data_IF_744940651565
#
_entry.id   IF_744940651565
#
_cell.length_a   1.000
_cell.length_b   1.000
_cell.length_c   1.000
_cell.angle_alpha   90.00
_cell.angle_beta   90.00
_cell.angle_gamma   90.00
#
_symmetry.space_group_name_H-M   'P 1'
#
loop_
_entity.id
_entity.type
_entity.pdbx_description
1 polymer ?
#
# COMPACT_ATOMS: atom_id res chain seq x y z
N UNK A 1 -20.42 -18.07 0.15
CA UNK A 1 -18.73 -17.23 0.29
C UNK A 1 -19.02 -16.38 -1.27
N UNK A 2 -18.40 -15.26 -1.02
CA UNK A 2 -18.39 -14.39 -1.93
C UNK A 2 -16.91 -14.57 -2.71
N UNK A 3 -16.80 -14.51 -3.89
CA UNK A 3 -15.67 -14.42 -4.50
C UNK A 3 -14.45 -13.99 -4.40
N UNK A 4 -14.69 -12.75 -3.19
CA UNK A 4 -13.54 -11.89 -2.69
C UNK A 4 -12.97 -12.71 -1.75
N UNK A 5 -14.05 -13.60 -0.73
CA UNK A 5 -14.25 -14.33 0.20
C UNK A 5 -13.25 -15.37 0.22
N UNK A 6 -13.17 -15.97 -0.80
CA UNK A 6 -12.50 -17.51 -1.74
C UNK A 6 -10.88 -16.74 -1.62
N UNK A 7 -10.75 -15.91 -2.14
CA UNK A 7 -9.51 -15.31 -2.55
C UNK A 7 -8.65 -14.42 -0.94
N UNK A 8 -9.41 -13.96 -0.31
CA UNK A 8 -9.25 -12.98 0.84
C UNK A 8 -8.48 -14.60 1.72
N UNK A 9 -9.15 -15.72 2.03
CA UNK A 9 -8.93 -16.91 2.48
C UNK A 9 -7.90 -17.64 2.17
N UNK A 10 -7.78 -17.28 0.44
CA UNK A 10 -6.73 -19.12 0.01
C UNK A 10 -5.53 -17.73 0.39
N UNK A 11 -5.20 -16.61 0.56
CA UNK A 11 -4.00 -15.63 0.75
C UNK A 11 -3.79 -15.63 2.35
N UNK A 12 -4.68 -15.74 2.91
CA UNK A 12 -4.22 -16.33 4.48
C UNK A 12 -3.71 -17.35 4.82
N UNK A 13 -4.50 -18.71 4.44
CA UNK A 13 -4.13 -19.94 4.64
C UNK A 13 -2.83 -20.31 3.82
N UNK A 14 -2.28 -19.43 2.75
CA UNK A 14 -1.34 -19.67 2.14
C UNK A 14 0.16 -18.66 2.72
N UNK A 15 -0.31 -17.71 3.60
CA UNK A 15 0.53 -17.03 4.68
C UNK A 15 0.92 -17.94 5.84
N UNK A 16 -0.24 -18.09 6.56
CA UNK A 16 -0.53 -19.23 7.88
C UNK A 16 0.81 -18.55 8.87
N UNK A 17 0.14 -17.21 8.95
CA UNK A 17 1.03 -16.27 10.41
C UNK A 17 -0.27 -16.58 10.92
N UNK A 18 -0.07 -17.46 12.20
CA UNK A 18 -1.17 -17.24 13.55
C UNK A 18 -1.52 -16.18 14.00
N UNK A 19 -0.78 -14.96 13.82
CA UNK A 19 -1.15 -13.35 14.94
C UNK A 19 -1.25 -12.47 14.01
N UNK A 20 -2.26 -12.36 13.76
CA UNK A 20 -3.06 -11.34 12.77
C UNK A 20 -2.71 -9.90 13.12
N UNK A 21 -1.71 -9.65 13.91
CA UNK A 21 -1.05 -8.52 14.26
C UNK A 21 0.71 -8.16 13.30
N UNK A 22 1.13 -9.58 12.48
CA UNK A 22 2.02 -9.31 12.09
C UNK A 22 1.57 -10.54 10.54
N UNK A 23 0.16 -10.66 10.35
CA UNK A 23 -0.41 -11.25 8.97
C UNK A 23 0.00 -9.64 8.33
N UNK A 24 -0.15 -9.78 6.91
CA UNK A 24 0.19 -8.86 5.83
C UNK A 24 -0.63 -9.27 4.70
N UNK A 25 -1.53 -10.51 4.45
CA UNK A 25 -2.80 -10.66 3.84
C UNK A 25 -3.54 -9.40 3.94
N UNK A 26 -3.94 -8.88 4.88
CA UNK A 26 -5.08 -8.02 5.02
C UNK A 26 -4.70 -6.76 4.79
N UNK A 27 -3.60 -6.04 5.15
CA UNK A 27 -2.80 -4.75 4.73
C UNK A 27 -2.93 -4.91 2.69
N UNK A 28 -2.26 -6.16 2.28
CA UNK A 28 -2.18 -6.41 1.21
C UNK A 28 -3.32 -6.16 0.20
N UNK A 29 -4.57 -6.57 0.79
CA UNK A 29 -5.87 -7.19 0.19
C UNK A 29 -6.85 -5.86 -0.27
N UNK A 30 -7.19 -4.86 0.39
CA UNK A 30 -8.29 -3.89 0.24
C UNK A 30 -8.57 -3.21 -1.06
N UNK A 31 -8.56 -3.84 -2.33
CA UNK A 31 -9.79 -3.84 -3.39
C UNK A 31 -10.94 -4.00 -3.78
N UNK A 32 -11.53 -2.71 -4.51
CA UNK A 32 -12.55 -2.27 -5.84
C UNK A 32 -13.03 -3.33 -6.94
N UNK A 33 -14.25 -3.53 -7.07
CA UNK A 33 -14.75 -3.43 -8.42
C UNK A 33 -15.43 -1.99 -8.96
N UNK A 34 -15.18 -1.81 -10.17
CA UNK A 34 -16.06 -0.78 -10.87
C UNK A 34 -17.57 -1.30 -11.03
N UNK A 35 -18.96 -1.11 -10.03
CA UNK A 35 -20.21 -1.01 -10.83
C UNK A 35 -19.81 -0.52 -12.14
N UNK A 36 -19.42 -1.11 -12.97
CA UNK A 36 -19.60 -0.64 -14.64
C UNK A 36 -21.71 -1.50 -14.72
N UNK A 37 -22.28 -0.87 -14.72
CA UNK A 37 -23.54 -1.13 -15.19
C UNK A 37 -23.58 -1.62 -16.87
N UNK A 38 -23.86 -2.37 -17.35
CA UNK A 38 -23.60 -2.99 -18.80
C UNK A 38 -23.92 -2.24 -19.67
N UNK A 39 -24.04 -0.48 -19.36
CA UNK A 39 -23.85 0.69 -20.27
C UNK A 39 -23.62 1.63 -19.83
N UNK A 40 -21.76 1.49 -20.53
CA UNK A 40 -21.40 3.05 -21.41
C UNK A 40 -19.96 2.20 -21.72
N UNK A 41 -19.72 2.23 -22.67
CA UNK A 41 -18.03 2.22 -22.98
C UNK A 41 -17.38 3.44 -23.85
N UNK A 42 -17.19 4.38 -22.75
CA UNK A 42 -16.68 5.67 -23.26
C UNK A 42 -15.92 6.30 -22.21
N UNK A 43 -14.65 5.32 -21.62
CA UNK A 43 -13.34 6.22 -21.41
C UNK A 43 -12.09 5.14 -20.47
N UNK A 44 -11.27 5.20 -21.66
CA UNK A 44 -10.30 4.11 -20.95
C UNK A 44 -8.89 5.17 -19.75
N UNK A 45 -9.12 4.83 -18.55
CA UNK A 45 -7.99 5.45 -17.53
C UNK A 45 -8.17 4.44 -16.18
N UNK A 46 -6.94 4.47 -15.75
CA UNK A 46 -5.86 3.16 -15.79
C UNK A 46 -6.36 3.36 -14.00
N UNK A 47 -5.91 2.50 -13.34
CA UNK A 47 -6.42 2.32 -11.84
C UNK A 47 -5.75 1.40 -10.82
N UNK A 48 -4.22 1.40 -9.98
CA UNK A 48 -3.64 0.84 -8.96
C UNK A 48 -4.74 -0.35 -8.09
N UNK A 49 -4.08 -0.80 -7.39
CA UNK A 49 -4.33 -1.95 -5.87
C UNK A 49 -5.58 -0.80 -4.76
N UNK A 50 -6.05 -1.87 -4.51
CA UNK A 50 -6.26 -1.63 -2.89
C UNK A 50 -7.60 -0.24 -3.13
N UNK A 51 -8.12 0.61 -2.85
CA UNK A 51 -8.75 1.85 -2.61
C UNK A 51 -8.25 2.73 -3.88
N UNK A 52 -7.23 2.72 -4.36
CA UNK A 52 -6.69 2.70 -6.03
C UNK A 52 -7.64 2.00 -6.86
N UNK A 53 -8.52 1.11 -7.00
CA UNK A 53 -9.30 0.69 -7.66
C UNK A 53 -11.12 1.57 -7.99
N UNK A 54 -10.74 1.96 -6.61
CA UNK A 54 -12.12 3.27 -6.01
C UNK A 54 -13.07 2.24 -5.00
N UNK A 55 -12.43 1.13 -4.39
CA UNK A 55 -13.31 0.30 -3.27
C UNK A 55 -13.14 1.36 -1.62
N UNK A 56 -14.15 1.58 -0.79
CA UNK A 56 -14.03 1.16 0.43
C UNK A 56 -15.13 0.12 0.76
N UNK A 57 -16.38 0.31 0.27
CA UNK A 57 -17.43 -0.84 0.72
C UNK A 57 -17.22 -2.17 1.07
N UNK A 58 -16.11 -2.78 0.09
CA UNK A 58 -15.26 -3.90 0.48
C UNK A 58 -14.28 -3.80 1.65
N UNK A 59 -14.40 -2.80 2.52
CA UNK A 59 -13.03 -2.73 3.75
C UNK A 59 -13.32 -2.89 4.73
N UNK A 60 -15.15 -2.35 5.39
CA UNK A 60 -15.56 -3.15 6.67
C UNK A 60 -16.29 -4.57 6.26
N UNK A 61 -16.04 -5.40 5.20
CA UNK A 61 -16.14 -6.47 4.85
C UNK A 61 -14.31 -7.37 5.49
N UNK A 62 -13.38 -6.59 4.78
CA UNK A 62 -12.31 -7.54 5.01
C UNK A 62 -11.35 -7.05 6.55
N UNK A 63 -12.09 -5.77 7.33
CA UNK A 63 -11.40 -5.38 7.76
C UNK A 63 -12.91 -6.58 9.18
N UNK A 64 -13.91 -6.75 9.39
CA UNK A 64 -14.82 -8.08 9.66
C UNK A 64 -14.35 -9.41 9.94
N UNK A 65 -13.53 -9.54 8.26
CA UNK A 65 -13.01 -11.04 8.10
C UNK A 65 -11.41 -10.91 9.18
N UNK A 66 -10.45 -9.90 9.09
CA UNK A 66 -9.80 -9.48 9.92
C UNK A 66 -10.12 -9.62 11.13
N UNK A 67 -10.91 -9.07 11.81
CA UNK A 67 -11.37 -9.03 13.33
C UNK A 67 -12.39 -9.81 13.89
N UNK A 68 -13.03 -10.93 13.10
CA UNK A 68 -14.36 -11.74 13.51
C UNK A 68 -13.76 -12.23 14.52
N UNK A 69 -12.94 -12.86 15.13
CA UNK A 69 -12.32 -13.53 16.47
C UNK A 69 -11.66 -12.67 17.77
N UNK A 70 -11.32 -11.64 17.02
CA UNK A 70 -10.91 -10.21 17.94
C UNK A 70 -11.19 -9.99 19.29
N UNK A 71 -10.52 -9.24 20.35
CA UNK A 71 -10.93 -8.83 21.25
C UNK A 71 -10.76 -7.26 20.89
N UNK A 72 -11.15 -6.16 21.48
CA UNK A 72 -11.26 -5.07 20.81
C UNK A 72 -10.16 -4.15 21.01
N UNK A 73 -9.45 -4.48 22.04
CA UNK A 73 -7.92 -4.04 22.17
C UNK A 73 -7.29 -4.68 20.75
N UNK A 74 -7.38 -5.55 19.98
CA UNK A 74 -6.50 -6.15 18.95
C UNK A 74 -7.32 -6.01 17.60
N UNK A 75 -8.71 -5.37 17.48
CA UNK A 75 -9.39 -4.69 16.75
C UNK A 75 -8.85 -3.28 16.34
N UNK A 76 -8.60 -2.69 17.32
CA UNK A 76 -8.09 -1.28 17.00
C UNK A 76 -6.92 -1.50 16.74
N UNK A 77 -5.73 -2.21 16.63
CA UNK A 77 -4.59 -2.65 16.12
C UNK A 77 -4.34 -2.93 14.93
N UNK A 78 -5.26 -3.81 14.49
CA UNK A 78 -5.75 -4.04 13.18
C UNK A 78 -5.95 -2.56 12.16
N UNK A 79 -7.34 -2.34 12.75
CA UNK A 79 -7.76 -1.15 12.08
C UNK A 79 -6.37 0.27 11.99
N UNK A 80 -5.69 0.60 13.10
CA UNK A 80 -4.51 0.88 12.90
C UNK A 80 -3.80 0.38 11.55
N UNK A 81 -3.49 -0.65 11.41
CA UNK A 81 -2.57 -0.86 10.69
C UNK A 81 -3.19 -1.31 8.91
N UNK A 82 -4.62 -1.28 8.91
CA UNK A 82 -5.06 -0.83 7.75
C UNK A 82 -5.08 0.39 7.40
N UNK A 83 -5.36 1.36 8.39
CA UNK A 83 -5.67 2.53 8.01
C UNK A 83 -4.12 3.53 7.11
N UNK A 84 -3.01 2.66 8.13
CA UNK A 84 -1.89 3.10 7.62
C UNK A 84 -1.62 2.45 6.67
N UNK A 85 -1.96 1.38 5.66
CA UNK A 85 -1.78 0.48 4.72
C UNK A 85 -2.30 1.65 3.52
N UNK A 86 -3.74 1.70 3.71
CA UNK A 86 -4.76 2.84 2.81
C UNK A 86 -3.95 4.13 2.68
N UNK A 87 -3.40 5.00 3.72
CA UNK A 87 -2.93 6.18 3.80
C UNK A 87 -1.54 5.95 3.22
N UNK A 88 -0.63 5.11 3.58
CA UNK A 88 1.00 5.18 2.81
C UNK A 88 0.54 5.16 1.34
N UNK A 89 -0.09 4.07 0.77
CA UNK A 89 -0.26 3.84 -0.79
C UNK A 89 -1.45 4.69 -1.19
N UNK A 90 -1.80 6.03 -0.90
CA UNK A 90 -2.65 6.86 -1.22
C UNK A 90 -2.43 7.72 -2.01
N UNK A 91 -0.74 7.86 -1.68
CA UNK A 91 -0.20 9.06 -2.64
C UNK A 91 -0.50 8.67 -4.11
N UNK A 92 -0.08 7.05 -4.23
CA UNK A 92 -0.02 6.13 -5.80
C UNK A 92 -1.37 6.50 -6.06
N UNK A 93 -2.34 7.14 -5.83
CA UNK A 93 -3.66 6.54 -6.65
C UNK A 93 -4.98 8.06 -6.41
N UNK A 94 -4.38 8.76 -5.36
CA UNK A 94 -4.82 10.07 -5.17
C UNK A 94 -5.87 9.69 -4.02
N UNK A 95 -5.88 10.87 -3.12
CA UNK A 95 -6.74 11.12 -2.13
C UNK A 95 -8.26 10.90 -2.63
N UNK A 96 -9.07 10.73 -3.43
CA UNK A 96 -10.75 10.43 -3.48
C UNK A 96 -10.77 8.90 -3.84
N UNK A 97 -10.06 8.32 -3.86
CA UNK A 97 -10.13 6.49 -3.84
C UNK A 97 -9.63 6.67 -2.19
N UNK A 98 -8.60 7.04 -2.17
CA UNK A 98 -8.56 6.96 -0.18
C UNK A 98 -9.73 6.90 0.60
N UNK A 99 -10.52 7.85 0.62
CA UNK A 99 -11.60 8.69 1.02
C UNK A 99 -12.68 7.77 1.02
N UNK A 100 -12.62 7.12 0.16
CA UNK A 100 -13.40 6.47 -0.31
C UNK A 100 -13.50 4.49 0.21
N UNK A 101 -12.17 4.55 0.43
CA UNK A 101 -11.64 3.49 1.05
C UNK A 101 -12.41 3.40 2.85
N UNK A 102 -11.61 4.88 3.14
CA UNK A 102 -11.61 4.88 4.55
C UNK A 102 -13.50 5.41 5.29
N UNK A 103 -13.64 6.38 4.25
CA UNK A 103 -15.36 6.58 5.06
C UNK A 103 -16.51 5.40 5.22
N UNK A 104 -16.42 4.26 4.59
CA UNK A 104 -17.51 3.37 4.83
C UNK A 104 -16.95 3.00 6.23
N UNK A 105 -15.82 2.77 6.42
CA UNK A 105 -15.41 1.46 7.46
C UNK A 105 -15.37 2.91 8.82
N UNK A 106 -14.99 3.89 8.91
CA UNK A 106 -15.54 4.86 10.29
C UNK A 106 -17.12 5.19 9.92
N UNK A 107 -17.85 4.88 8.86
CA UNK A 107 -19.42 5.15 9.06
C UNK A 107 -20.17 3.39 9.73
N UNK A 108 -19.41 2.41 9.70
CA UNK A 108 -19.66 0.92 10.33
C UNK A 108 -19.29 0.95 11.44
N UNK A 109 -18.60 1.67 12.38
CA UNK A 109 -18.12 1.28 13.60
C UNK A 109 -18.73 2.58 14.87
N UNK A 110 -18.68 2.15 15.91
CA UNK A 110 -19.00 3.58 17.07
C UNK A 110 -17.65 4.21 17.62
N UNK A 111 -17.58 5.35 17.82
CA UNK A 111 -16.68 6.50 18.30
C UNK A 111 -15.75 5.44 18.88
N UNK A 112 -16.15 4.86 19.98
CA UNK A 112 -14.91 4.39 20.80
C UNK A 112 -14.06 2.75 20.06
N UNK A 113 -15.07 2.46 19.14
CA UNK A 113 -14.47 1.50 18.31
C UNK A 113 -13.53 1.84 17.04
N UNK A 114 -12.85 3.03 16.77
CA UNK A 114 -12.37 3.88 16.22
C UNK A 114 -11.16 3.99 16.63
N UNK A 115 -9.50 3.32 16.79
CA UNK A 115 -8.53 3.91 16.50
C UNK A 115 -7.85 5.02 16.11
N UNK A 116 -7.66 6.21 17.09
CA UNK A 116 -6.95 7.41 17.07
C UNK A 116 -5.50 7.55 16.67
N UNK A 117 -4.52 7.18 16.66
CA UNK A 117 -3.38 6.73 16.93
C UNK A 117 -2.53 7.63 15.55
N UNK A 118 -1.95 8.64 15.81
CA UNK A 118 -1.66 9.44 14.57
C UNK A 118 -0.18 9.91 14.45
N UNK A 119 0.85 9.42 14.28
CA UNK A 119 1.98 9.70 14.96
C UNK A 119 2.64 11.14 13.93
N UNK A 120 2.11 11.06 12.78
CA UNK A 120 2.65 12.48 12.18
C UNK A 120 1.91 13.31 12.66
N UNK A 121 0.77 13.29 12.91
CA UNK A 121 0.10 14.26 13.75
C UNK A 121 0.34 14.81 14.79
N UNK A 122 0.35 13.79 15.50
CA UNK A 122 0.78 13.89 17.06
C UNK A 122 2.39 14.66 16.82
N UNK A 123 3.31 14.47 15.99
CA UNK A 123 4.69 14.90 16.06
C UNK A 123 4.78 15.89 15.21
N UNK A 124 3.89 16.22 14.70
CA UNK A 124 3.38 17.59 13.46
C UNK A 124 4.64 19.11 13.84
N UNK A 125 4.58 19.23 15.06
CA UNK A 125 4.86 20.47 15.27
C UNK A 125 6.24 20.37 16.20
N UNK A 126 6.99 19.44 16.57
CA UNK A 126 8.10 19.06 17.17
C UNK A 126 9.27 19.07 15.66
N UNK A 127 10.49 20.07 16.11
CA UNK A 127 11.18 20.08 15.00
C UNK A 127 12.77 18.90 14.99
N UNK A 128 12.26 18.17 16.63
CA UNK A 128 13.32 16.62 16.50
C UNK A 128 12.88 16.03 15.78
N UNK A 129 11.50 15.90 15.28
CA UNK A 129 10.59 15.07 15.08
C UNK A 129 10.45 15.18 13.61
N UNK A 130 10.46 16.64 12.93
CA UNK A 130 10.73 16.86 11.54
C UNK A 130 11.97 16.52 11.22
N UNK A 131 12.92 16.80 11.92
CA UNK A 131 14.15 15.96 11.67
C UNK A 131 14.27 14.64 11.67
N UNK A 132 14.15 14.02 12.58
CA UNK A 132 13.74 12.68 12.30
C UNK A 132 13.23 12.22 11.20
N UNK A 133 11.97 12.57 10.93
CA UNK A 133 11.11 12.11 9.61
C UNK A 133 11.99 12.55 8.30
N UNK A 134 12.71 13.76 7.89
CA UNK A 134 13.36 13.76 7.32
C UNK A 134 15.07 12.71 7.02
N UNK A 135 15.25 12.78 7.68
CA UNK A 135 16.42 11.65 7.55
C UNK A 135 16.01 9.86 7.54
N UNK A 136 15.07 9.71 7.84
CA UNK A 136 14.27 8.51 7.95
C UNK A 136 14.14 8.31 5.99
N UNK A 137 12.98 9.60 5.53
CA UNK A 137 13.03 9.56 4.24
C UNK A 137 14.32 9.59 3.48
N UNK A 138 14.83 10.08 3.70
CA UNK A 138 15.90 9.82 2.82
C UNK A 138 16.69 8.63 3.11
N UNK A 139 16.93 7.77 4.22
CA UNK A 139 17.53 6.60 4.56
C UNK A 139 16.64 5.76 3.46
N UNK A 140 15.23 5.64 3.63
CA UNK A 140 14.43 4.99 2.44
C UNK A 140 14.47 5.02 0.94
N UNK A 141 14.47 6.26 0.87
CA UNK A 141 14.79 6.53 -0.54
C UNK A 141 16.09 6.29 -1.01
N UNK A 142 17.15 6.48 -0.76
CA UNK A 142 18.48 5.81 -0.92
C UNK A 142 18.48 3.82 -1.12
N UNK A 143 17.70 3.65 0.51
CA UNK A 143 17.68 1.96 0.65
C UNK A 143 16.80 1.45 -0.85
N UNK A 144 16.04 1.95 -1.78
CA UNK A 144 15.12 1.72 -2.62
C UNK A 144 16.28 1.23 -3.67
N UNK A 145 16.55 2.76 -4.11
CA UNK A 145 17.66 3.06 -5.13
C UNK A 145 18.95 3.02 -5.32
N UNK A 146 19.38 2.73 -4.14
CA UNK A 146 20.81 2.25 -3.89
C UNK A 146 20.74 4.05 -3.74
N UNK A 147 22.28 4.51 -3.01
CA UNK A 147 22.86 5.67 -3.03
C UNK A 147 22.62 6.72 -4.49
N UNK A 148 23.68 6.05 -4.96
CA UNK A 148 24.04 6.52 -6.68
C UNK A 148 22.83 6.72 -7.50
N UNK A 149 21.81 5.61 -7.73
CA UNK A 149 20.19 5.84 -8.08
C UNK A 149 20.01 6.83 -7.46
N UNK A 150 19.59 6.42 -6.19
CA UNK A 150 19.08 8.17 -5.52
C UNK A 150 19.28 9.24 -5.87
N UNK A 151 20.80 9.82 -6.02
CA UNK A 151 21.11 10.95 -6.15
C UNK A 151 21.12 11.23 -7.88
N UNK A 152 20.84 10.23 -8.62
CA UNK A 152 20.90 10.47 -10.16
C UNK A 152 19.12 10.85 -10.31
N UNK A 153 18.22 10.13 -9.55
CA UNK A 153 17.09 10.36 -9.39
C UNK A 153 16.69 11.84 -9.03
N UNK A 154 17.35 11.93 -7.78
CA UNK A 154 16.99 13.58 -7.37
C UNK A 154 17.48 14.45 -8.40
N UNK A 155 19.08 14.67 -8.96
CA UNK A 155 19.26 15.47 -9.68
C UNK A 155 18.73 15.49 -11.27
N UNK A 156 18.53 14.68 -11.38
CA UNK A 156 17.11 14.28 -12.89
C UNK A 156 15.86 15.38 -12.82
N UNK A 157 15.24 14.77 -11.67
CA UNK A 157 14.08 15.66 -11.34
C UNK A 157 14.23 17.32 -11.22
N UNK A 158 15.35 17.33 -10.01
CA UNK A 158 15.90 19.27 -9.61
C UNK A 158 15.93 19.43 -11.34
N UNK A 159 16.86 18.89 -12.45
CA UNK A 159 17.23 19.62 -13.59
C UNK A 159 16.12 19.80 -14.31
N UNK A 160 15.01 18.94 -14.15
CA UNK A 160 13.63 19.26 -15.28
C UNK A 160 12.48 19.68 -14.54
N UNK A 161 12.19 19.24 -13.58
CA UNK A 161 10.80 19.62 -12.79
C UNK A 161 11.36 19.71 -11.22
N UNK A 162 11.95 21.09 -10.77
CA UNK A 162 11.62 21.28 -9.24
C UNK A 162 10.90 20.61 -8.08
N UNK A 163 9.16 21.12 -8.89
CA UNK A 163 8.13 20.47 -8.22
C UNK A 163 8.02 19.38 -7.98
N UNK A 164 8.38 18.79 -9.13
CA UNK A 164 8.41 16.93 -8.88
C UNK A 164 9.28 16.55 -8.11
N UNK A 165 10.41 16.88 -8.20
CA UNK A 165 11.23 17.07 -6.66
C UNK A 165 10.55 16.97 -5.25
N UNK A 166 10.07 18.00 -5.00
CA UNK A 166 10.12 18.47 -3.92
C UNK A 166 8.08 17.31 -3.86
N UNK A 167 7.44 17.05 -4.28
CA UNK A 167 6.00 16.84 -4.15
C UNK A 167 5.95 15.07 -4.71
N UNK A 168 7.26 14.64 -5.24
CA UNK A 168 7.04 13.25 -5.71
C UNK A 168 8.66 12.70 -5.22
N UNK A 169 9.45 13.21 -4.62
CA UNK A 169 10.56 12.26 -4.24
C UNK A 169 11.08 13.07 -2.81
N UNK A 170 10.72 14.29 -2.59
CA UNK A 170 10.62 14.27 -1.24
C UNK A 170 9.52 14.42 -0.32
N UNK A 171 8.05 14.80 -0.26
CA UNK A 171 7.31 14.92 0.40
C UNK A 171 6.62 13.54 0.45
N UNK A 172 6.36 12.81 -0.56
CA UNK A 172 5.92 11.28 0.09
C UNK A 172 6.35 10.86 0.43
N UNK A 173 8.20 10.50 0.76
CA UNK A 173 8.63 9.76 1.45
C UNK A 173 9.10 10.23 2.70
N UNK A 174 8.81 11.36 2.99
CA UNK A 174 9.10 12.14 4.62
C UNK A 174 7.47 12.13 5.10
N UNK A 175 5.95 12.39 4.77
CA UNK A 175 5.26 12.31 5.24
C UNK A 175 4.25 10.83 4.77
N UNK A 176 4.41 10.23 4.05
CA UNK A 176 3.79 8.77 3.74
C UNK A 176 4.55 7.64 4.14
N UNK A 177 5.28 7.61 2.94
CA UNK A 177 5.98 6.10 2.92
C UNK A 177 7.35 5.68 4.01
N UNK A 178 7.73 6.39 4.71
CA UNK A 178 9.33 6.09 5.59
C UNK A 178 8.63 5.77 7.08
N UNK A 179 7.06 6.51 7.23
CA UNK A 179 6.97 6.31 8.52
C UNK A 179 6.94 4.71 9.43
N UNK A 180 7.88 4.33 10.17
CA UNK A 180 7.73 3.41 10.82
C UNK A 180 6.99 3.05 11.70
N UNK A 181 6.35 3.63 12.73
CA UNK A 181 5.17 3.60 14.07
C UNK A 181 4.76 2.66 14.15
N UNK A 182 3.78 2.04 12.45
CA UNK A 182 2.98 1.51 12.28
C UNK A 182 3.38 0.16 11.48
N UNK A 183 3.83 0.39 10.31
CA UNK A 183 3.76 -0.26 9.29
C UNK A 183 5.70 -0.67 9.36
N UNK A 184 6.26 -1.82 9.32
CA UNK A 184 7.95 -1.74 8.84
C UNK A 184 7.88 -0.96 7.36
N UNK A 185 9.20 -1.33 7.45
CA UNK A 185 9.53 -0.25 5.86
C UNK A 185 9.08 -1.95 4.85
N UNK A 186 9.02 -3.06 4.72
CA UNK A 186 8.68 -4.44 4.28
C UNK A 186 7.58 -5.05 4.01
N UNK A 187 6.30 -4.22 5.12
CA UNK A 187 4.97 -4.04 5.27
C UNK A 187 4.45 -3.08 4.17
N UNK A 188 5.26 -1.82 4.50
CA UNK A 188 5.35 -0.57 3.30
C UNK A 188 5.38 -1.04 2.32
N UNK A 189 6.72 -1.91 1.49
CA UNK A 189 7.22 -2.30 0.18
C UNK A 189 6.17 -2.99 -0.19
N UNK A 190 5.53 -4.16 0.45
CA UNK A 190 4.50 -5.24 0.29
C UNK A 190 3.36 -4.33 -0.42
N UNK A 191 2.68 -3.79 0.61
CA UNK A 191 1.75 -2.66 0.29
C UNK A 191 1.81 -2.35 -1.19
N UNK A 192 2.98 -1.01 -1.11
CA UNK A 192 3.45 -0.39 -2.35
C UNK A 192 3.45 -0.85 -3.97
N UNK A 193 4.12 -2.13 -3.49
CA UNK A 193 4.43 -3.12 -4.86
C UNK A 193 2.85 -3.47 -4.97
N UNK A 194 2.16 -4.11 -4.43
CA UNK A 194 0.58 -4.45 -4.27
C UNK A 194 -0.09 -3.40 -5.19
N UNK A 195 0.22 -2.27 -4.64
CA UNK A 195 -0.82 -0.87 -5.00
C UNK A 195 -0.23 -1.14 -6.68
N UNK A 196 1.13 -0.77 -6.60
CA UNK A 196 1.55 -0.49 -8.30
C UNK A 196 0.97 -1.46 -9.38
N UNK A 197 1.41 -3.05 -8.92
CA UNK A 197 1.03 -4.01 -10.00
C UNK A 197 -0.54 -3.67 -10.49
N UNK A 198 -1.34 -3.58 -9.50
CA UNK A 198 -2.77 -2.94 -10.09
C UNK A 198 -2.92 -2.08 -11.12
N UNK A 199 -2.36 -1.15 -10.98
CA UNK A 199 -2.13 -0.38 -11.87
C UNK A 199 -1.64 -0.32 -12.72
N UNK A 200 -1.18 -1.15 -13.65
CA UNK A 200 -0.97 -0.53 -14.69
C UNK A 200 0.36 0.02 -14.82
N UNK A 201 1.07 -0.28 -13.68
CA UNK A 201 2.57 0.62 -13.64
C UNK A 201 3.97 -0.48 -13.24
N UNK A 202 4.20 -0.83 -14.13
CA UNK A 202 5.10 -2.29 -13.99
C UNK A 202 6.21 -2.00 -13.51
N UNK A 203 6.60 -0.17 -14.45
CA UNK A 203 8.09 -0.17 -14.16
C UNK A 203 8.30 0.62 -12.67
N UNK A 204 7.68 1.11 -12.11
CA UNK A 204 7.39 1.39 -10.46
C UNK A 204 7.33 0.25 -9.41
N UNK A 205 6.45 -0.74 -10.17
CA UNK A 205 6.03 -1.98 -9.65
C UNK A 205 7.93 -2.90 -8.82
N UNK A 206 7.90 -2.30 -10.52
CA UNK A 206 9.66 -3.56 -10.16
C UNK A 206 10.70 -2.72 -9.14
N UNK A 207 10.29 -1.40 -8.73
CA UNK A 207 11.59 -0.37 -8.74
C UNK A 207 11.04 -1.09 -6.68
N UNK A 208 9.70 -1.07 -6.59
CA UNK A 208 9.19 -1.28 -5.30
C UNK A 208 9.13 -2.72 -4.57
N UNK A 209 9.19 -3.93 -5.43
CA UNK A 209 9.59 -5.15 -5.35
C UNK A 209 11.19 -5.26 -5.07
N UNK A 210 12.32 -4.48 -6.08
CA UNK A 210 13.52 -4.76 -5.13
C UNK A 210 13.49 -4.28 -3.87
N UNK A 211 12.79 -3.00 -3.73
CA UNK A 211 12.26 -2.65 -2.19
C UNK A 211 12.31 -3.20 -1.20
N UNK A 212 11.13 -4.00 -1.61
CA UNK A 212 11.30 -5.45 -0.22
C UNK A 212 12.27 -6.15 0.01
N UNK A 213 12.80 -6.51 -0.44
CA UNK A 213 14.46 -7.38 -0.68
C UNK A 213 15.43 -6.36 0.11
N UNK A 214 15.36 -5.55 -0.70
CA UNK A 214 16.65 -4.14 0.03
C UNK A 214 16.12 -3.60 1.33
N UNK A 215 15.07 -3.68 1.78
CA UNK A 215 14.97 -3.18 3.10
C UNK A 215 15.02 -4.59 4.13
N UNK A 216 15.39 -6.06 3.43
CA UNK A 216 15.86 -7.06 4.11
C UNK A 216 14.63 -8.00 4.15
N UNK A 217 13.22 -7.85 3.28
CA UNK A 217 12.45 -9.00 2.99
C UNK A 217 13.22 -10.18 1.67
N UNK A 218 11.86 -11.10 1.72
CA UNK A 218 12.93 -12.01 1.26
C UNK A 218 11.85 -12.29 -0.72
N UNK A 219 12.45 -12.91 -0.95
CA UNK A 219 12.18 -12.93 -2.56
C UNK A 219 10.03 -13.69 -2.64
N UNK A 220 10.18 -14.52 -1.80
CA UNK A 220 8.88 -15.35 -1.21
C UNK A 220 7.81 -14.16 -0.67
N UNK A 221 8.48 -13.17 0.38
CA UNK A 221 7.29 -12.28 0.56
C UNK A 221 7.19 -11.54 -1.11
N UNK A 222 7.95 -10.81 -1.92
CA UNK A 222 7.71 -10.36 -3.04
C UNK A 222 6.96 -11.39 -4.03
N UNK A 223 7.24 -12.06 -3.66
CA UNK A 223 6.09 -12.95 -4.58
C UNK A 223 4.77 -12.78 -4.13
N UNK A 224 4.82 -13.36 -2.49
CA UNK A 224 3.47 -13.54 -1.98
C UNK A 224 2.47 -12.33 -2.31
N UNK A 225 3.23 -10.92 -2.30
CA UNK A 225 2.77 -9.66 -2.52
C UNK A 225 2.11 -9.18 -4.33
N UNK A 226 3.09 -10.02 -5.05
CA UNK A 226 2.64 -10.21 -6.33
C UNK A 226 1.99 -10.92 -7.22
N UNK A 227 1.80 -12.52 -6.49
CA UNK A 227 0.18 -13.09 -6.81
C UNK A 227 -0.47 -13.04 -5.86
N UNK A 228 -1.06 -11.75 -4.83
CA UNK A 228 -2.31 -11.42 -4.53
C UNK A 228 -2.58 -10.54 -5.06
N UNK A 229 -1.55 -9.15 -5.34
CA UNK A 229 -1.92 -8.31 -6.53
C UNK A 229 -2.52 -8.61 -7.60
N UNK A 230 -2.08 -9.42 -8.63
CA UNK A 230 -2.57 -10.34 -9.45
C UNK A 230 -3.68 -11.22 -9.31
N UNK A 231 -4.09 -11.80 -8.60
CA UNK A 231 -5.43 -12.30 -7.96
C UNK A 231 -6.19 -11.10 -7.82
N UNK A 232 -6.33 -10.19 -7.24
CA UNK A 232 -6.81 -9.24 -6.58
C UNK A 232 -6.97 -8.50 -7.91
N UNK A 233 -6.47 -7.84 -8.74
CA UNK A 233 -6.55 -7.04 -10.13
C UNK A 233 -7.26 -7.89 -11.04
N UNK A 234 -7.43 -9.31 -10.82
CA UNK A 234 -8.04 -10.10 -11.99
C UNK A 234 -9.35 -10.16 -11.63
N UNK A 235 -9.83 -10.18 -10.35
CA UNK A 235 -10.80 -10.16 -9.90
C UNK A 235 -12.08 -9.09 -9.88
N UNK A 236 -10.76 -8.76 -10.15
CA UNK A 236 -11.25 -6.32 -10.68
C UNK A 236 -11.34 -6.24 -12.17
N UNK A 237 -11.05 -6.88 -12.92
CA UNK A 237 -10.87 -6.31 -14.51
C UNK A 237 -9.91 -5.61 -14.62
N UNK A 238 -8.67 -5.81 -13.89
CA UNK A 238 -8.18 -4.41 -14.01
C UNK A 238 -6.33 -4.86 -14.98
N UNK A 239 -6.08 -3.83 -15.29
CA UNK A 239 -4.60 -4.25 -16.42
C UNK A 239 -3.65 -4.38 -15.63
N UNK A 240 -2.83 -5.48 -15.98
CA UNK A 240 -1.72 -5.83 -15.35
C UNK A 240 -0.65 -5.85 -16.96
N UNK A 241 -0.87 -5.20 -17.63
CA UNK A 241 -0.49 -5.08 -18.68
C UNK A 241 1.37 -4.95 -18.41
N UNK A 242 2.32 -5.52 -19.23
CA UNK A 242 3.75 -5.26 -18.97
C UNK A 242 4.33 -5.62 -17.59
N UNK A 243 3.42 -6.40 -16.39
CA UNK A 243 4.39 -6.37 -15.19
C UNK A 243 5.11 -7.39 -15.48
N UNK A 244 6.07 -7.12 -14.62
CA UNK A 244 7.08 -8.24 -14.38
C UNK A 244 7.17 -8.90 -13.44
N UNK A 245 7.08 -10.28 -13.38
CA UNK A 245 7.15 -11.46 -12.88
C UNK A 245 8.30 -11.49 -11.47
N UNK A 246 8.17 -11.59 -10.87
CA UNK A 246 9.26 -11.52 -9.36
C UNK A 246 10.59 -12.45 -9.44
N UNK A 247 10.19 -13.53 -10.52
CA UNK A 247 11.47 -14.67 -10.97
C UNK A 247 12.20 -13.69 -12.28
N UNK A 248 11.74 -12.55 -12.78
CA UNK A 248 12.15 -12.34 -13.88
C UNK A 248 12.73 -11.34 -13.52
N UNK A 249 12.58 -10.27 -12.30
CA UNK A 249 13.47 -9.00 -11.47
C UNK A 249 14.75 -9.51 -11.38
N UNK A 250 15.62 -8.56 -12.26
CA UNK A 250 17.06 -8.56 -11.74
C UNK A 250 17.18 -7.59 -10.40
N UNK A 251 17.30 -8.55 -9.26
CA UNK A 251 17.86 -7.97 -8.03
C UNK A 251 19.34 -7.40 -7.78
N UNK A 252 20.29 -7.92 -8.58
CA UNK A 252 21.47 -7.63 -8.19
C UNK A 252 21.59 -5.16 -8.87
N UNK A 253 21.15 -5.11 -9.56
CA UNK A 253 21.00 -3.96 -10.25
C UNK A 253 19.61 -2.95 -9.46
#
# INVERSE_FOLDING_TARGET
MALLEIILTKFRDRENEPDILKANWYIIAVRYNPHISKAHRFSRSQAPCIAAANAGRDVPELYRLATSNEPKERRLLIQRRLKEALLKTGVLYGFPRLLNALYPLFKTLDDDEIDNFSPRWDSRDSAEASEKRKVRAKQYFETIWTPAGAQANLDFNMKYHRDMNLLCAMMPYEWFVSEDAILSNIETQLCTTAALICASCPVQAVWHTKGIVRHGGSKEQARFAQDFALEVARFYDCKTDGVVMVDDVDFEQ
#
